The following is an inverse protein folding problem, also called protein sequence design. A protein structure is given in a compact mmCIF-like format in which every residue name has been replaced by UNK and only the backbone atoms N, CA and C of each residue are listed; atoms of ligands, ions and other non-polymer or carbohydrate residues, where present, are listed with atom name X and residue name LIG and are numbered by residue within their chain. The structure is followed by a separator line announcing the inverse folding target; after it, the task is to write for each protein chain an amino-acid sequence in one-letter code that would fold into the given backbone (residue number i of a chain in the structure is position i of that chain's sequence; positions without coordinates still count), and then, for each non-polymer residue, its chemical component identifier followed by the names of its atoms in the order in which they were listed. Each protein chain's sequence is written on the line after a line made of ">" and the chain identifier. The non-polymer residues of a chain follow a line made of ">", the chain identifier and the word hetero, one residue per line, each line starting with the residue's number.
data_IF_578899440937
#
_entry.id   IF_578899440937
#
_cell.length_a   1.000
_cell.length_b   1.000
_cell.length_c   1.000
_cell.angle_alpha   90.00
_cell.angle_beta   90.00
_cell.angle_gamma   90.00
#
_symmetry.space_group_name_H-M   'P 1'
#
loop_
_entity.id
_entity.type
_entity.pdbx_description
1 polymer ?
#
# COMPACT_ATOMS: atom_id res chain seq x y z
N UNK A 1 7.58 4.48 -15.43
CA UNK A 1 6.66 3.61 -14.93
C UNK A 1 5.68 4.55 -14.10
N UNK A 2 4.21 5.06 -14.25
CA UNK A 2 3.18 5.71 -13.55
C UNK A 2 2.56 5.11 -12.72
N UNK A 3 2.70 5.30 -11.49
CA UNK A 3 2.23 4.90 -10.27
C UNK A 3 0.59 4.80 -10.24
N UNK A 4 -0.44 3.77 -10.30
CA UNK A 4 -1.96 4.56 -10.26
C UNK A 4 -2.39 3.83 -9.03
N UNK A 5 -3.14 5.02 -8.04
CA UNK A 5 -3.99 4.53 -7.31
C UNK A 5 -4.46 3.63 -7.07
N UNK A 6 -4.67 2.71 -6.02
CA UNK A 6 -5.73 1.47 -6.13
C UNK A 6 -6.86 1.38 -5.08
N UNK A 7 -8.21 1.46 -5.81
CA UNK A 7 -9.08 1.54 -5.07
C UNK A 7 -9.60 0.82 -4.07
N UNK A 8 -9.41 -0.78 -4.17
CA UNK A 8 -9.63 -1.47 -3.07
C UNK A 8 -8.53 -1.69 -1.68
N UNK A 9 -8.79 -0.74 -0.36
CA UNK A 9 -8.34 -0.80 0.28
C UNK A 9 -7.94 -1.71 0.92
N UNK A 10 -8.79 -2.65 1.17
CA UNK A 10 -8.81 -4.17 1.57
C UNK A 10 -7.70 -4.91 1.15
N UNK A 11 -7.42 -5.01 -0.06
CA UNK A 11 -6.07 -5.60 -0.90
C UNK A 11 -4.79 -5.48 -0.48
N UNK A 12 -4.74 -3.54 -0.39
CA UNK A 12 -3.56 -3.09 0.44
C UNK A 12 -3.51 -3.90 1.73
N UNK A 13 -4.34 -3.86 2.36
CA UNK A 13 -3.73 -4.24 3.88
C UNK A 13 -3.78 -5.79 4.20
N UNK A 14 -4.11 -6.85 3.06
CA UNK A 14 -3.96 -8.09 3.09
C UNK A 14 -1.99 -8.08 2.43
N UNK A 15 -1.97 -7.58 1.01
CA UNK A 15 -0.34 -7.04 0.91
C UNK A 15 0.09 -6.44 2.28
N UNK A 16 0.03 -5.31 2.62
CA UNK A 16 1.02 -4.82 3.92
C UNK A 16 1.10 -5.81 5.01
N UNK A 17 0.08 -6.26 5.57
CA UNK A 17 -0.11 -7.11 6.88
C UNK A 17 1.07 -8.57 6.47
N UNK A 18 1.02 -9.01 5.33
CA UNK A 18 1.91 -9.79 4.95
C UNK A 18 3.74 -9.54 4.69
N UNK A 19 3.82 -8.34 4.12
CA UNK A 19 5.01 -7.78 3.93
C UNK A 19 5.78 -7.26 5.35
N UNK A 20 5.07 -6.26 6.25
CA UNK A 20 5.28 -5.96 7.81
C UNK A 20 6.29 -7.23 8.36
N UNK A 21 5.90 -8.67 7.70
CA UNK A 21 6.90 -9.27 8.29
C UNK A 21 8.21 -9.29 8.03
N UNK A 22 8.54 -8.89 6.56
CA UNK A 22 9.47 -8.86 6.22
C UNK A 22 10.25 -7.29 6.07
N UNK A 23 8.96 -6.05 5.71
CA UNK A 23 9.58 -4.78 5.90
C UNK A 23 8.59 -3.97 6.54
N UNK A 24 9.32 -2.91 7.37
CA UNK A 24 8.16 -2.02 7.53
C UNK A 24 7.37 -1.40 6.32
N UNK A 25 5.71 -1.16 6.13
CA UNK A 25 4.96 -0.39 4.87
C UNK A 25 4.22 0.51 5.86
N UNK A 26 3.76 1.32 4.70
CA UNK A 26 2.35 2.53 5.11
C UNK A 26 1.33 2.36 4.27
N UNK A 27 0.49 2.44 4.34
CA UNK A 27 -0.65 2.95 3.40
C UNK A 27 -1.61 4.13 3.73
N UNK A 28 -0.67 4.68 2.59
CA UNK A 28 -1.61 6.59 2.27
C UNK A 28 -2.30 6.77 1.68
N UNK A 29 -3.31 7.71 1.84
CA UNK A 29 -4.75 7.74 0.78
C UNK A 29 -4.11 8.94 -0.11
N UNK A 30 -4.24 8.84 -1.73
CA UNK A 30 -4.22 9.45 -2.09
C UNK A 30 -5.06 10.07 -3.74
N UNK A 31 -5.43 10.91 -3.58
CA UNK A 31 -6.62 11.41 -4.76
C UNK A 31 -8.10 10.21 -4.25
N UNK A 32 -8.39 9.30 -5.53
CA UNK A 32 -9.67 8.93 -5.01
C UNK A 32 -9.26 7.64 -4.51
N UNK A 33 -7.77 7.22 -4.37
CA UNK A 33 -7.50 5.94 -4.19
C UNK A 33 -6.36 5.61 -3.40
N UNK A 34 -5.50 4.55 -2.73
CA UNK A 34 -4.36 4.36 -1.84
C UNK A 34 -3.20 3.89 -2.45
N UNK A 35 -2.00 4.31 -1.68
CA UNK A 35 -0.86 3.62 -2.22
C UNK A 35 0.17 2.95 -0.86
N UNK A 36 0.60 2.13 -1.22
CA UNK A 36 1.23 1.12 -0.04
C UNK A 36 2.74 1.60 -0.57
N UNK A 37 3.46 2.04 0.30
CA UNK A 37 4.80 2.29 0.59
C UNK A 37 5.08 0.68 1.55
N UNK A 38 6.91 0.92 1.02
CA UNK A 38 8.05 0.31 1.71
C UNK A 38 8.98 1.36 1.92
N UNK A 39 8.98 1.04 3.43
CA UNK A 39 9.54 2.38 3.96
C UNK A 39 11.04 1.16 4.10
N UNK A 40 12.34 1.29 2.91
CA UNK A 40 13.37 1.23 2.94
C UNK A 40 14.59 1.74 4.45
#
# INVERSE_FOLDING_TARGET
>A
MEFRPIKNKDLLIKIADRLMRITSTRIEKVGEGWKLMIKT
#
